data_IF_564299425336
#
_entry.id   IF_564299425336
#
_cell.length_a   1.000
_cell.length_b   1.000
_cell.length_c   1.000
_cell.angle_alpha   90.00
_cell.angle_beta   90.00
_cell.angle_gamma   90.00
#
_symmetry.space_group_name_H-M   'P 1'
#
loop_
_entity.id
_entity.type
_entity.pdbx_description
1 polymer ?
#
# COMPACT_ATOMS: atom_id res chain seq x y z
N UNK A 1 -16.48 -25.58 -2.21
CA UNK A 1 -16.44 -24.95 -2.94
C UNK A 1 -16.73 -23.57 -1.97
N UNK A 2 -15.41 -22.83 -3.01
CA UNK A 2 -15.88 -21.07 -1.92
C UNK A 2 -16.92 -20.51 -2.68
N UNK A 3 -17.80 -19.36 -1.76
CA UNK A 3 -18.62 -18.51 -2.48
C UNK A 3 -17.77 -17.26 -2.68
N UNK A 4 -18.45 -16.76 -3.56
CA UNK A 4 -18.14 -15.34 -3.88
C UNK A 4 -17.95 -14.59 -2.96
N UNK A 5 -18.37 -14.53 -1.61
CA UNK A 5 -17.72 -13.87 -0.26
C UNK A 5 -16.45 -14.46 0.31
N UNK A 6 -16.60 -15.51 0.18
CA UNK A 6 -15.45 -16.00 0.67
C UNK A 6 -13.78 -15.69 -0.47
N UNK A 7 -14.40 -15.93 -1.31
CA UNK A 7 -13.32 -15.77 -2.45
C UNK A 7 -12.98 -14.22 -2.31
N UNK A 8 -13.52 -13.33 -1.99
CA UNK A 8 -13.34 -11.93 -1.77
C UNK A 8 -12.57 -11.62 -0.88
N UNK A 9 -13.11 -12.28 0.37
CA UNK A 9 -12.64 -12.54 1.64
C UNK A 9 -10.98 -12.85 1.27
N UNK A 10 -10.62 -13.91 0.85
CA UNK A 10 -9.43 -14.64 0.68
C UNK A 10 -8.59 -13.68 -0.15
N UNK A 11 -8.96 -12.93 -1.07
CA UNK A 11 -7.95 -11.89 -1.65
C UNK A 11 -8.06 -10.76 -0.93
N UNK A 12 -8.98 -10.37 0.14
CA UNK A 12 -8.32 -8.70 0.51
C UNK A 12 -7.61 -9.56 1.64
N UNK A 13 -7.36 -10.60 2.44
CA UNK A 13 -6.55 -11.15 3.22
C UNK A 13 -5.42 -11.34 2.44
N UNK A 14 -5.18 -11.76 1.63
CA UNK A 14 -3.75 -11.98 0.37
C UNK A 14 -3.31 -10.92 0.48
N UNK A 15 -3.87 -9.46 -0.39
CA UNK A 15 -3.26 -8.35 -0.29
C UNK A 15 -2.61 -7.49 1.36
N UNK A 16 -3.73 -8.20 2.14
CA UNK A 16 -3.27 -6.90 3.33
C UNK A 16 -2.03 -8.29 3.90
N UNK A 17 -1.83 -8.90 3.91
CA UNK A 17 -0.23 -9.77 4.22
C UNK A 17 0.70 -8.88 3.20
N UNK A 18 0.34 -9.12 1.95
CA UNK A 18 1.91 -8.55 1.20
C UNK A 18 1.95 -7.53 1.94
N UNK A 19 1.17 -6.31 1.97
CA UNK A 19 1.19 -5.12 2.32
C UNK A 19 1.78 -4.96 3.53
N UNK A 20 1.74 -5.82 4.78
CA UNK A 20 2.10 -6.29 5.84
C UNK A 20 3.54 -6.60 5.49
N UNK A 21 3.59 -7.12 4.87
CA UNK A 21 5.57 -8.08 4.76
C UNK A 21 6.19 -6.77 4.14
N UNK A 22 5.55 -6.01 3.26
CA UNK A 22 6.13 -4.62 2.27
C UNK A 22 6.49 -3.57 3.55
N UNK A 23 5.49 -3.53 4.07
CA UNK A 23 5.98 -2.37 5.76
C UNK A 23 6.74 -2.98 6.68
N UNK A 24 7.14 -4.31 7.16
CA UNK A 24 8.24 -4.85 7.57
C UNK A 24 9.26 -4.82 6.86
N UNK A 25 9.54 -5.04 5.66
CA UNK A 25 11.03 -4.87 4.68
C UNK A 25 11.34 -3.90 5.17
N UNK A 26 10.40 -2.94 4.79
CA UNK A 26 11.08 -1.13 4.93
C UNK A 26 11.68 -0.87 6.40
N UNK A 27 10.98 -0.97 7.31
CA UNK A 27 11.18 -1.09 8.24
C UNK A 27 12.59 -1.50 8.91
N UNK A 28 12.97 -3.40 7.90
CA UNK A 28 13.82 -3.81 8.55
C UNK A 28 15.09 -3.10 7.59
N UNK A 29 15.37 -2.80 6.48
CA UNK A 29 16.01 -1.70 5.59
C UNK A 29 16.51 -0.78 6.35
N UNK A 30 15.10 0.11 6.99
CA UNK A 30 15.72 1.52 7.20
C UNK A 30 16.04 1.74 8.57
N UNK A 31 16.53 0.39 9.76
CA UNK A 31 17.08 -0.15 10.73
C UNK A 31 18.42 -0.85 10.25
N UNK A 32 19.03 -1.23 8.80
CA UNK A 32 20.14 -1.90 8.77
C UNK A 32 20.87 -0.46 8.14
N UNK A 33 22.17 -0.94 8.35
CA UNK A 33 23.34 -0.25 8.47
C UNK A 33 23.12 0.28 6.55
N UNK A 34 23.95 1.21 6.06
CA UNK A 34 24.33 1.50 4.53
C UNK A 34 23.24 2.36 4.12
N UNK A 35 23.22 2.47 2.74
CA UNK A 35 22.48 3.47 2.30
C UNK A 35 21.32 2.44 1.46
N UNK A 36 20.49 2.16 2.27
CA UNK A 36 19.40 1.61 1.85
C UNK A 36 18.02 2.01 1.41
N UNK A 37 18.26 3.87 1.20
CA UNK A 37 16.92 4.21 1.52
C UNK A 37 16.01 4.06 0.43
N UNK A 38 16.44 3.96 -1.16
CA UNK A 38 15.31 3.72 -2.63
C UNK A 38 15.12 2.40 -2.45
N UNK A 39 15.43 1.56 -1.55
CA UNK A 39 14.75 0.12 -1.47
C UNK A 39 13.47 0.12 -0.11
N UNK A 40 13.51 1.34 1.10
CA UNK A 40 12.82 1.27 1.84
C UNK A 40 11.91 2.47 1.11
N UNK A 41 11.79 3.08 -0.28
CA UNK A 41 10.93 4.12 -0.58
C UNK A 41 10.08 2.84 -1.79
N UNK A 42 11.04 1.59 -1.82
CA UNK A 42 10.42 0.87 -2.69
C UNK A 42 8.91 0.19 -2.06
N UNK A 43 9.37 -0.38 -0.96
CA UNK A 43 8.73 -1.24 -0.21
C UNK A 43 7.42 -0.34 0.30
N UNK A 44 7.79 1.19 0.94
CA UNK A 44 6.76 1.81 1.37
C UNK A 44 6.09 2.09 -0.08
N UNK A 45 5.77 2.36 -0.89
CA UNK A 45 5.00 2.29 -2.13
C UNK A 45 4.35 1.15 -2.48
N UNK A 46 5.28 -0.02 -2.29
CA UNK A 46 4.35 -1.36 -2.74
C UNK A 46 3.33 -1.55 -1.18
N UNK A 47 3.71 -1.07 -0.52
CA UNK A 47 2.88 -1.15 0.71
C UNK A 47 1.66 -0.69 0.68
N UNK A 48 1.70 0.75 0.35
CA UNK A 48 0.67 1.68 -0.17
C UNK A 48 -0.26 0.92 -0.82
N UNK A 49 0.42 0.78 -2.19
CA UNK A 49 -0.54 -0.16 -3.48
C UNK A 49 -1.31 -0.89 -2.86
N UNK A 50 -0.52 -1.82 -1.94
CA UNK A 50 -1.58 -3.11 -2.04
C UNK A 50 -2.25 -3.22 -0.66
N UNK A 51 -2.11 -2.13 0.37
CA UNK A 51 -3.38 -1.69 1.00
C UNK A 51 -4.65 -1.76 0.29
N UNK A 52 -4.35 -0.21 -0.39
CA UNK A 52 -5.45 0.34 -1.04
C UNK A 52 -6.11 -0.80 -2.39
N UNK A 53 -5.36 -1.82 -3.00
CA UNK A 53 -6.33 -2.93 -3.57
C UNK A 53 -6.75 -3.77 -3.04
N UNK A 54 -6.49 -3.96 -1.14
CA UNK A 54 -7.22 -4.53 -0.78
C UNK A 54 -8.53 -4.08 -0.07
N UNK A 55 -8.65 -2.84 -0.24
CA UNK A 55 -10.14 -1.79 0.24
C UNK A 55 -10.69 -2.13 -1.37
N UNK A 56 -10.20 -1.84 -2.19
CA UNK A 56 -10.70 -2.09 -3.66
C UNK A 56 -11.53 -3.09 -4.04
N UNK A 57 -10.76 -4.18 -3.25
CA UNK A 57 -11.11 -5.83 -3.68
C UNK A 57 -12.06 -6.25 -3.05
N UNK A 58 -12.42 -5.43 -1.27
CA UNK A 58 -13.68 -5.61 -0.33
C UNK A 58 -14.75 -5.13 -0.95
N UNK A 59 -14.55 -3.78 -1.62
CA UNK A 59 -15.81 -3.18 -2.54
C UNK A 59 -16.17 -3.70 -3.90
N UNK A 60 -15.59 -4.76 -4.36
CA UNK A 60 -15.64 -5.40 -5.58
C UNK A 60 -15.13 -4.04 -6.50
N UNK A 61 -14.30 -2.82 -6.95
CA UNK A 61 -14.46 -1.65 -7.28
C UNK A 61 -12.75 -2.56 -7.94
N UNK A 62 -13.24 -2.82 -9.88
CA UNK A 62 -12.00 -3.54 -10.28
C UNK A 62 -10.77 -2.29 -10.66
N UNK A 63 -9.70 -2.53 -10.90
CA UNK A 63 -8.34 -1.85 -11.26
C UNK A 63 -7.24 -2.70 -12.08
N UNK A 64 -6.53 -2.07 -13.05
CA UNK A 64 -5.87 -2.58 -13.84
C UNK A 64 -4.91 -2.75 -13.29
N UNK A 65 -3.97 -3.55 -13.94
CA UNK A 65 -2.34 -3.54 -13.37
C UNK A 65 -1.64 -2.26 -13.42
N UNK A 66 -1.58 -1.87 -12.32
CA UNK A 66 -0.82 -0.25 -12.03
C UNK A 66 0.19 -0.39 -10.80
N UNK A 67 0.92 0.28 -10.84
CA UNK A 67 1.61 0.85 -9.65
C UNK A 67 1.48 2.72 -9.62
N UNK A 68 0.54 2.99 -10.07
CA UNK A 68 0.30 4.33 -9.74
C UNK A 68 -0.44 4.76 -8.51
N UNK A 69 0.03 5.41 -7.09
CA UNK A 69 -1.00 5.46 -6.57
C UNK A 69 -1.85 6.43 -6.51
N UNK A 70 -2.30 7.71 -7.24
CA UNK A 70 -2.82 8.40 -8.08
C UNK A 70 -3.91 8.23 -8.46
N UNK A 71 -3.98 6.84 -9.48
CA UNK A 71 -4.88 6.60 -10.08
C UNK A 71 -5.52 5.58 -9.61
N UNK A 72 -5.03 4.58 -8.49
CA UNK A 72 -5.70 3.76 -7.66
C UNK A 72 -6.75 4.55 -6.70
N UNK A 73 -6.39 5.84 -5.74
CA UNK A 73 -6.82 6.38 -4.57
C UNK A 73 -8.05 6.95 -5.39
N UNK A 74 -7.91 7.39 -6.69
CA UNK A 74 -9.31 8.28 -7.37
C UNK A 74 -10.44 7.07 -7.35
N UNK A 75 -9.91 6.00 -7.99
CA UNK A 75 -10.83 4.92 -7.38
C UNK A 75 -11.64 4.63 -6.43
N UNK A 76 -10.65 4.55 -5.12
CA UNK A 76 -11.32 5.09 -3.30
C UNK A 76 -12.37 5.92 -3.56
N UNK A 77 -12.01 7.23 -4.31
CA UNK A 77 -12.74 8.51 -4.21
C UNK A 77 -13.90 8.28 -4.33
N UNK A 78 -14.48 7.17 -5.42
CA UNK A 78 -15.98 6.73 -6.16
C UNK A 78 -16.21 6.43 -5.00
N UNK A 79 -16.23 5.57 -3.84
CA UNK A 79 -16.53 5.31 -2.36
C UNK A 79 -16.62 6.20 -1.50
N UNK A 80 -15.42 6.73 -1.05
CA UNK A 80 -14.83 7.86 0.23
C UNK A 80 -13.94 8.70 -0.55
N UNK A 81 -14.39 9.80 -0.18
CA UNK A 81 -13.93 11.14 -1.06
C UNK A 81 -12.67 11.38 0.10
N UNK A 82 -13.16 11.13 1.33
CA UNK A 82 -12.20 11.64 2.52
C UNK A 82 -11.28 10.52 2.95
N UNK A 83 -11.33 9.41 2.29
CA UNK A 83 -10.01 8.68 2.81
C UNK A 83 -9.26 8.65 1.16
N UNK A 84 -9.80 9.17 -0.08
CA UNK A 84 -8.84 8.92 -1.07
C UNK A 84 -8.17 10.59 -0.65
N UNK A 85 -8.82 11.24 -0.14
CA UNK A 85 -7.90 12.52 0.32
C UNK A 85 -6.71 11.91 1.12
N UNK A 86 -7.13 11.50 2.43
CA UNK A 86 -6.15 11.12 3.26
C UNK A 86 -4.67 9.94 2.58
N UNK A 87 -5.14 9.23 1.70
CA UNK A 87 -3.88 8.39 0.81
C UNK A 87 -3.38 9.18 -0.20
N UNK A 88 -3.88 10.47 -0.76
CA UNK A 88 -3.17 11.51 -0.94
C UNK A 88 -1.80 11.74 -1.11
N UNK A 89 -1.31 11.99 0.17
CA UNK A 89 0.06 11.84 1.26
C UNK A 89 0.83 11.55 0.52
N UNK A 90 0.56 10.06 0.13
CA UNK A 90 1.23 9.04 -0.26
C UNK A 90 1.63 8.73 -1.87
N UNK A 91 1.18 9.98 -2.29
CA UNK A 91 1.24 9.97 -4.63
C UNK A 91 2.51 9.91 -4.20
N UNK A 92 3.65 10.75 -3.79
CA UNK A 92 4.93 11.00 -3.77
C UNK A 92 5.91 9.72 -4.07
N UNK A 93 5.17 8.87 -3.36
CA UNK A 93 6.34 7.07 -3.11
C UNK A 93 5.92 6.42 -4.83
N UNK A 94 4.81 7.15 -5.96
CA UNK A 94 4.97 6.40 -6.49
C UNK A 94 5.97 6.42 -7.51
N UNK A 95 7.13 7.01 -7.90
CA UNK A 95 8.21 6.63 -8.27
C UNK A 95 9.25 5.74 -8.01
N UNK A 96 9.09 5.23 -6.66
CA UNK A 96 9.92 4.42 -6.00
C UNK A 96 9.13 2.77 -6.40
N UNK A 97 7.58 2.76 -7.38
CA UNK A 97 7.25 1.57 -7.57
C UNK A 97 8.07 0.66 -8.54
N UNK A 98 9.34 1.23 -8.87
CA UNK A 98 9.28 0.78 -10.18
C UNK A 98 11.09 -0.09 -10.05
N UNK A 99 10.63 -1.23 -10.01
CA UNK A 99 11.96 -2.94 -9.46
C UNK A 99 13.08 -2.49 -10.04
N UNK A 100 13.25 -1.84 -11.21
CA UNK A 100 14.37 -1.64 -12.59
C UNK A 100 14.46 -0.39 -12.50
N UNK A 101 15.72 -0.02 -12.35
CA UNK A 101 16.41 1.57 -11.80
C UNK A 101 17.68 1.49 -12.92
N UNK A 102 17.78 2.32 -13.73
CA UNK A 102 19.23 2.72 -13.99
C UNK A 102 20.09 4.15 -13.33
N UNK A 103 21.11 3.38 -13.08
CA UNK A 103 21.83 4.41 -12.47
C UNK A 103 21.66 6.13 -13.23
N UNK A 104 21.23 7.11 -12.01
CA UNK A 104 20.78 8.63 -11.73
C UNK A 104 19.26 8.44 -12.47
N UNK A 105 18.52 7.54 -12.32
CA UNK A 105 16.87 7.76 -12.74
C UNK A 105 16.89 8.33 -11.66
N UNK A 106 16.74 7.76 -10.36
CA UNK A 106 16.14 8.69 -9.00
C UNK A 106 17.42 9.45 -8.40
N UNK A 107 17.47 10.34 -7.62
CA UNK A 107 18.29 11.19 -6.32
C UNK A 107 18.26 10.13 -5.45
N UNK A 108 19.81 9.97 -4.71
CA UNK A 108 20.03 9.30 -4.05
C UNK A 108 18.99 9.71 -2.91
N UNK A 109 18.41 8.60 -1.89
CA UNK A 109 17.32 9.20 -1.46
C UNK A 109 17.78 9.08 0.08
N UNK A 110 17.75 9.90 0.47
CA UNK A 110 18.29 10.21 1.73
C UNK A 110 17.71 9.54 3.78
N UNK A 111 18.21 9.75 4.49
CA UNK A 111 17.54 8.59 5.94
C UNK A 111 16.31 9.40 6.29
N UNK A 112 16.04 10.80 6.10
CA UNK A 112 14.99 11.48 6.37
C UNK A 112 13.86 11.24 5.55
N UNK A 113 14.26 11.09 4.04
CA UNK A 113 13.18 10.90 3.19
C UNK A 113 12.36 9.61 3.31
N UNK A 114 13.85 8.37 3.32
CA UNK A 114 13.13 7.16 3.72
C UNK A 114 12.64 7.61 4.97
N UNK A 115 12.67 7.85 6.15
CA UNK A 115 11.89 7.67 7.36
C UNK A 115 10.45 8.67 7.27
N UNK A 116 10.48 9.43 6.50
CA UNK A 116 9.16 9.89 5.90
C UNK A 116 8.58 8.81 5.14
N UNK A 117 8.70 8.32 4.22
CA UNK A 117 8.33 7.35 3.27
C UNK A 117 8.43 5.76 4.16
N UNK A 118 8.64 5.74 4.95
CA UNK A 118 7.80 4.79 5.88
C UNK A 118 6.73 5.03 7.04
N UNK A 119 7.08 6.07 7.40
CA UNK A 119 5.85 7.41 8.39
C UNK A 119 4.77 6.99 7.62
N UNK A 120 4.77 8.05 6.48
CA UNK A 120 3.28 8.08 5.34
C UNK A 120 3.00 6.22 4.62
N UNK A 121 3.77 5.75 4.46
CA UNK A 121 3.67 4.17 4.51
C UNK A 121 2.24 3.47 5.26
N UNK A 122 3.50 3.48 6.77
CA UNK A 122 2.68 3.02 7.85
C UNK A 122 1.13 3.74 8.31
N UNK A 123 1.01 5.34 8.08
CA UNK A 123 -0.18 5.64 8.66
C UNK A 123 -0.98 5.62 7.38
N UNK A 124 -0.69 5.60 6.32
CA UNK A 124 -1.91 4.74 5.10
C UNK A 124 -2.27 3.69 5.32
N UNK A 125 -1.67 2.89 5.37
CA UNK A 125 -1.63 1.02 5.87
C UNK A 125 -2.58 1.48 7.18
N UNK A 126 -2.81 2.23 8.23
CA UNK A 126 -3.76 2.59 9.56
C UNK A 126 -4.89 2.63 8.85
N UNK A 127 -5.23 3.52 8.07
CA UNK A 127 -6.24 4.04 7.26
C UNK A 127 -7.11 3.00 6.63
N UNK A 128 -6.56 2.17 6.11
CA UNK A 128 -7.23 1.44 5.50
C UNK A 128 -7.47 0.32 6.57
N UNK A 129 -6.93 -0.39 7.16
CA UNK A 129 -7.34 -1.28 8.07
C UNK A 129 -8.34 -0.51 8.88
N UNK A 130 -8.62 0.80 9.89
CA UNK A 130 -9.35 1.41 10.10
C UNK A 130 -11.04 1.07 8.70
N UNK A 131 -11.04 1.93 7.67
CA UNK A 131 -11.86 1.44 7.15
C UNK A 131 -12.50 0.36 6.71
N UNK A 132 -11.76 -1.01 6.88
CA UNK A 132 -12.07 -2.46 6.99
C UNK A 132 -12.43 -3.09 8.13
N UNK A 133 -12.43 -2.18 9.15
CA UNK A 133 -12.08 -2.98 10.77
C UNK A 133 -13.64 -3.88 10.75
N UNK A 134 -14.67 -3.01 10.60
CA UNK A 134 -15.90 -4.14 10.92
C UNK A 134 -15.81 -5.35 10.52
N UNK A 135 -15.58 -5.10 8.79
CA UNK A 135 -15.09 -6.18 7.95
C UNK A 135 -14.29 -7.49 8.04
N UNK A 136 -13.14 -6.91 8.66
CA UNK A 136 -12.28 -7.66 9.62
C UNK A 136 -12.79 -8.20 10.94
N UNK A 137 -13.14 -7.69 11.68
CA UNK A 137 -13.72 -8.16 12.95
C UNK A 137 -14.56 -9.00 12.38
N UNK A 138 -16.03 -8.97 11.80
CA UNK A 138 -16.73 -9.96 11.41
C UNK A 138 -16.19 -11.47 10.99
N UNK A 139 -14.77 -11.46 10.60
CA UNK A 139 -14.59 -12.55 9.90
C UNK A 139 -14.94 -13.58 8.79
N UNK A 140 -13.86 -14.53 8.36
CA UNK A 140 -14.12 -15.05 7.28
C UNK A 140 -15.94 -15.61 6.86
N UNK A 141 -16.40 -15.00 5.85
CA UNK A 141 -17.99 -15.42 5.39
C UNK A 141 -18.22 -16.76 5.16
N UNK A 142 -19.39 -17.41 6.16
CA UNK A 142 -19.76 -19.01 5.99
C UNK A 142 -19.84 -19.24 4.72
#
# INVERSE_FOLDING_TARGET
MRNREQVIWDFVQAWLAKAQRDLKAAEILLAAPGELGEMVGFHCQQAVEKFVKAYLVRHQMEFPKTHELTFLRTLVSRRDERLADQLAFADWLTPFGVEIRYPGELPTVDRKTAERALADAQRRGRLILEALEEYLQRGRPA
#
